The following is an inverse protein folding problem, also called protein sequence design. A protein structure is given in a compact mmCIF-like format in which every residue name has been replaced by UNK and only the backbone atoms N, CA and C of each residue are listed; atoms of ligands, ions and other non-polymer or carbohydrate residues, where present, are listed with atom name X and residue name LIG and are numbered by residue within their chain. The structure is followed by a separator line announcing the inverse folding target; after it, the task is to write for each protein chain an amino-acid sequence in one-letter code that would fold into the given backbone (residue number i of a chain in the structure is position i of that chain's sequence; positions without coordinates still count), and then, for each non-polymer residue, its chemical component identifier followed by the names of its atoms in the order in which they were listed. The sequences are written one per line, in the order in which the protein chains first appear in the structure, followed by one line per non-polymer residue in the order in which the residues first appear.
data_IF_170462575272
#
_entry.id   IF_170462575272
#
_cell.length_a   1.000
_cell.length_b   1.000
_cell.length_c   1.000
_cell.angle_alpha   90.00
_cell.angle_beta   90.00
_cell.angle_gamma   90.00
#
_symmetry.space_group_name_H-M   'P 1'
#
loop_
_entity.id
_entity.type
_entity.pdbx_description
1 polymer ?
#
# COMPACT_ATOMS: atom_id res chain seq x y z
N UNK A 1 4.79 -13.27 5.91
CA UNK A 1 5.15 -14.47 6.69
C UNK A 1 4.02 -14.55 7.46
N UNK A 2 3.16 -13.63 7.79
CA UNK A 2 1.98 -14.13 8.31
C UNK A 2 1.11 -15.10 7.78
N UNK A 3 0.63 -14.80 6.35
CA UNK A 3 0.11 -15.94 5.57
C UNK A 3 1.27 -17.46 5.69
N UNK A 4 2.12 -17.29 5.59
CA UNK A 4 3.20 -18.70 5.71
C UNK A 4 2.93 -19.40 6.75
N UNK A 5 2.52 -18.85 7.96
CA UNK A 5 2.17 -19.00 9.36
C UNK A 5 0.86 -19.50 10.12
N UNK A 6 -0.11 -18.92 9.10
CA UNK A 6 -1.31 -19.20 9.35
C UNK A 6 -2.24 -19.77 8.71
N UNK A 7 -2.11 -19.75 7.41
CA UNK A 7 -2.61 -20.46 6.27
C UNK A 7 -1.73 -21.13 5.11
N UNK A 8 -2.35 -22.39 5.16
CA UNK A 8 -1.72 -23.28 3.48
C UNK A 8 -2.20 -23.00 2.53
N UNK A 9 -1.07 -21.90 1.73
CA UNK A 9 -1.83 -21.42 0.43
C UNK A 9 0.23 -21.96 -0.63
N UNK A 10 -0.22 -21.90 -1.66
CA UNK A 10 0.64 -21.34 -2.39
C UNK A 10 1.31 -19.80 -2.65
N UNK A 11 2.22 -19.41 -1.76
CA UNK A 11 2.75 -17.81 -2.56
C UNK A 11 4.29 -17.86 -3.19
N UNK A 12 3.61 -17.23 -4.43
CA UNK A 12 4.83 -17.25 -5.40
C UNK A 12 5.02 -15.71 -5.10
N UNK A 13 6.71 -15.25 -4.94
CA UNK A 13 7.21 -13.83 -4.80
C UNK A 13 7.47 -13.62 -6.15
N UNK A 14 8.21 -12.24 -7.13
CA UNK A 14 9.87 -12.15 -7.99
C UNK A 14 9.66 -10.48 -7.23
N UNK A 15 11.25 -10.87 -6.70
CA UNK A 15 11.31 -9.55 -6.40
C UNK A 15 12.89 -9.00 -6.83
N UNK A 16 13.20 -7.95 -6.73
CA UNK A 16 14.13 -6.95 -7.21
C UNK A 16 15.41 -6.33 -6.04
N UNK A 17 16.56 -6.80 -5.19
CA UNK A 17 16.33 -8.71 -5.31
C UNK A 17 15.35 -8.50 -4.23
N UNK A 18 15.31 -10.01 -3.36
CA UNK A 18 15.19 -11.22 -2.29
C UNK A 18 16.01 -10.13 -1.09
N UNK A 19 14.96 -9.34 -0.17
CA UNK A 19 15.51 -8.86 0.67
C UNK A 19 15.37 -10.33 1.78
N UNK A 20 14.28 -10.78 2.06
CA UNK A 20 14.36 -12.10 3.24
C UNK A 20 14.16 -13.05 2.37
N UNK A 21 14.98 -14.13 2.81
CA UNK A 21 14.65 -15.73 2.57
C UNK A 21 13.27 -15.59 3.54
N UNK A 22 12.49 -16.47 3.31
CA UNK A 22 11.54 -17.35 3.51
C UNK A 22 11.32 -18.93 3.68
N UNK A 23 11.46 -19.83 4.83
CA UNK A 23 11.26 -21.13 4.77
C UNK A 23 9.58 -21.31 4.72
N UNK A 24 9.45 -22.81 4.06
CA UNK A 24 7.78 -23.18 4.22
C UNK A 24 8.03 -23.53 5.42
N UNK A 25 6.56 -23.22 5.70
CA UNK A 25 5.65 -23.53 7.04
C UNK A 25 4.56 -24.10 6.88
N UNK A 26 3.43 -23.03 7.18
CA UNK A 26 2.24 -23.73 6.37
C UNK A 26 2.01 -23.69 5.24
N UNK A 27 2.53 -22.47 4.62
CA UNK A 27 2.66 -22.46 2.91
C UNK A 27 3.45 -22.79 2.49
N UNK A 28 3.41 -23.05 1.13
CA UNK A 28 4.84 -23.36 0.12
C UNK A 28 4.87 -21.65 -0.39
N UNK A 29 6.66 -21.93 -0.40
CA UNK A 29 6.63 -20.26 -0.88
C UNK A 29 7.81 -20.58 -1.75
N UNK A 30 7.71 -20.07 -3.09
CA UNK A 30 8.68 -19.92 -4.44
C UNK A 30 9.35 -18.42 -4.48
N UNK A 31 9.87 -18.12 -3.87
CA UNK A 31 10.99 -17.20 -4.52
C UNK A 31 11.59 -16.86 -5.37
N UNK A 32 11.42 -16.09 -6.28
CA UNK A 32 12.23 -15.90 -7.72
C UNK A 32 12.62 -13.84 -7.52
N UNK A 33 14.14 -14.31 -7.98
CA UNK A 33 14.86 -12.60 -8.27
C UNK A 33 14.91 -12.46 -9.22
N UNK A 34 14.87 -11.32 -9.95
CA UNK A 34 14.85 -10.83 -10.89
C UNK A 34 16.51 -10.73 -11.52
N UNK A 35 16.82 -11.00 -12.53
CA UNK A 35 18.28 -11.41 -12.76
C UNK A 35 18.97 -12.04 -12.65
N UNK A 36 18.56 -13.51 -11.70
CA UNK A 36 19.08 -14.37 -11.34
C UNK A 36 18.03 -15.75 -12.18
N UNK A 37 17.19 -15.62 -11.78
CA UNK A 37 15.62 -16.51 -11.55
C UNK A 37 15.15 -16.23 -13.09
N UNK A 38 14.93 -14.89 -13.47
CA UNK A 38 14.13 -14.51 -14.39
C UNK A 38 14.94 -12.79 -14.35
N UNK A 39 14.31 -12.84 -16.57
CA UNK A 39 15.38 -12.02 -16.62
C UNK A 39 14.24 -10.74 -16.50
N UNK A 40 13.09 -10.69 -16.36
CA UNK A 40 11.87 -9.29 -15.73
C UNK A 40 10.66 -9.84 -15.29
N UNK A 41 10.42 -8.98 -14.42
CA UNK A 41 9.03 -9.24 -14.01
C UNK A 41 7.32 -9.62 -14.97
N UNK A 42 7.50 -8.61 -16.20
CA UNK A 42 6.56 -9.45 -16.78
C UNK A 42 6.58 -10.72 -17.08
N UNK A 43 8.26 -11.43 -17.63
CA UNK A 43 8.62 -12.55 -17.97
C UNK A 43 8.12 -13.83 -16.80
N UNK A 44 8.27 -13.39 -15.86
CA UNK A 44 8.16 -14.45 -14.12
C UNK A 44 6.47 -14.30 -14.24
N UNK A 45 5.86 -13.21 -14.01
CA UNK A 45 4.88 -13.27 -13.66
C UNK A 45 3.92 -13.78 -14.64
N UNK A 46 4.07 -14.40 -16.16
CA UNK A 46 3.32 -15.00 -17.21
C UNK A 46 3.34 -16.40 -16.80
N UNK A 47 4.36 -16.63 -16.29
CA UNK A 47 4.69 -18.11 -15.69
C UNK A 47 4.16 -18.51 -14.37
N UNK A 48 4.40 -17.78 -13.56
CA UNK A 48 3.68 -17.94 -11.98
C UNK A 48 1.97 -18.05 -11.82
N UNK A 49 1.35 -17.58 -13.09
CA UNK A 49 -0.08 -17.52 -13.36
C UNK A 49 -0.50 -19.27 -13.51
N UNK A 50 1.04 -20.08 -14.03
CA UNK A 50 0.62 -21.32 -14.66
C UNK A 50 1.11 -22.14 -13.57
N UNK A 51 1.28 -21.88 -12.10
CA UNK A 51 1.48 -22.77 -11.26
C UNK A 51 0.89 -22.73 -10.50
N UNK A 52 -0.84 -22.48 -10.40
CA UNK A 52 -1.52 -22.66 -9.26
C UNK A 52 -1.25 -21.80 -8.58
N UNK A 53 -0.71 -20.48 -8.26
CA UNK A 53 -0.68 -19.94 -6.63
C UNK A 53 -1.62 -19.27 -6.44
N UNK A 54 -2.10 -19.03 -4.80
CA UNK A 54 -3.05 -18.59 -4.29
C UNK A 54 -2.94 -17.40 -3.64
N UNK A 55 -1.28 -17.11 -4.11
CA UNK A 55 -0.82 -15.69 -3.39
C UNK A 55 0.45 -15.12 -4.77
N UNK A 56 -0.08 -13.57 -4.98
CA UNK A 56 1.86 -13.34 -5.52
C UNK A 56 1.90 -12.11 -5.21
N UNK A 57 3.49 -11.79 -4.74
CA UNK A 57 4.05 -10.81 -4.54
C UNK A 57 5.26 -10.61 -5.40
N UNK A 58 4.50 -9.09 -6.18
CA UNK A 58 5.57 -8.66 -6.75
C UNK A 58 5.90 -7.95 -5.97
N UNK A 59 7.37 -7.13 -6.05
CA UNK A 59 8.53 -6.49 -5.41
C UNK A 59 7.97 -4.74 -5.27
N UNK A 60 7.58 -5.06 -6.84
CA UNK A 60 7.20 -3.89 -7.25
C UNK A 60 6.85 -3.88 -8.55
N UNK A 61 5.51 -2.43 -9.01
CA UNK A 61 5.33 -2.53 -10.17
C UNK A 61 5.72 -1.26 -10.79
N UNK A 62 6.33 -1.10 -11.94
CA UNK A 62 7.27 -0.02 -12.39
C UNK A 62 6.90 0.13 -14.00
N UNK A 63 5.64 -0.63 -14.63
CA UNK A 63 5.48 -0.31 -16.18
C UNK A 63 4.17 -0.87 -16.83
N UNK A 64 3.43 -0.60 -17.10
CA UNK A 64 2.00 -1.15 -18.01
C UNK A 64 2.08 -2.32 -17.99
N UNK A 65 3.03 -3.47 -17.96
CA UNK A 65 2.95 -4.69 -18.67
C UNK A 65 2.76 -5.71 -17.13
N UNK A 66 3.64 -5.27 -16.17
CA UNK A 66 3.71 -5.81 -15.08
C UNK A 66 2.21 -5.52 -14.20
N UNK A 67 1.54 -4.18 -14.60
CA UNK A 67 0.84 -3.69 -13.59
C UNK A 67 -1.04 -4.54 -14.50
N UNK A 68 -0.61 -4.65 -15.74
CA UNK A 68 -1.45 -5.65 -16.40
C UNK A 68 -1.58 -7.02 -16.00
N UNK A 69 -0.69 -7.42 -15.75
CA UNK A 69 -0.66 -8.60 -15.56
C UNK A 69 -1.60 -8.94 -13.71
N UNK A 70 -0.96 -8.36 -13.44
CA UNK A 70 -1.12 -7.71 -11.70
C UNK A 70 -2.61 -7.95 -11.58
N UNK A 71 -3.60 -7.05 -12.77
CA UNK A 71 -4.74 -6.84 -12.34
C UNK A 71 -5.79 -7.84 -12.96
N UNK A 72 -4.92 -8.63 -13.93
CA UNK A 72 -5.57 -9.99 -14.40
C UNK A 72 -5.45 -11.16 -13.66
N UNK A 73 -4.50 -10.64 -12.71
CA UNK A 73 -4.46 -11.56 -11.59
C UNK A 73 -5.48 -11.78 -10.42
N UNK A 74 -5.31 -10.62 -10.33
CA UNK A 74 -6.80 -10.23 -8.81
C UNK A 74 -8.25 -10.43 -9.32
N UNK A 75 -8.22 -10.10 -10.53
CA UNK A 75 -9.82 -10.62 -11.31
C UNK A 75 -9.98 -12.30 -11.46
N UNK A 76 -8.88 -12.79 -11.76
CA UNK A 76 -9.14 -14.45 -11.57
C UNK A 76 -8.92 -15.17 -10.53
N UNK A 77 -8.78 -14.43 -9.35
CA UNK A 77 -9.04 -14.68 -8.09
C UNK A 77 -7.64 -14.89 -6.63
N UNK A 78 -6.58 -14.21 -7.53
CA UNK A 78 -5.80 -14.30 -6.83
C UNK A 78 -5.26 -13.23 -6.00
N UNK A 79 -4.82 -13.64 -4.60
CA UNK A 79 -4.06 -12.35 -3.69
C UNK A 79 -3.25 -11.77 -4.21
N UNK A 80 -3.04 -10.85 -5.11
CA UNK A 80 -1.52 -10.04 -5.40
C UNK A 80 -1.34 -8.93 -4.42
N UNK A 81 -0.49 -8.80 -3.97
CA UNK A 81 0.42 -8.10 -3.45
C UNK A 81 1.40 -7.14 -4.07
N UNK A 82 1.40 -5.95 -3.99
CA UNK A 82 3.09 -5.49 -4.67
C UNK A 82 2.93 -3.95 -4.09
N UNK A 83 4.33 -3.36 -3.97
CA UNK A 83 4.26 -2.06 -3.87
C UNK A 83 4.57 -1.17 -4.97
N UNK A 84 4.02 0.19 -4.63
CA UNK A 84 4.03 1.46 -5.72
C UNK A 84 5.22 2.70 -4.68
N UNK A 85 6.52 3.36 -5.46
CA UNK A 85 7.10 4.08 -4.57
C UNK A 85 5.78 5.43 -5.00
N UNK A 86 5.06 5.84 -4.08
CA UNK A 86 4.23 7.28 -3.45
C UNK A 86 3.98 7.51 -2.48
N UNK A 87 3.18 8.71 -1.79
CA UNK A 87 3.20 9.53 -1.24
C UNK A 87 2.35 9.07 -0.45
N UNK A 88 0.91 8.65 -0.82
CA UNK A 88 -0.28 8.22 -0.44
C UNK A 88 -1.17 7.16 -0.89
N UNK A 89 -2.17 7.21 -0.66
CA UNK A 89 -2.99 6.18 -1.02
C UNK A 89 -4.23 7.00 -2.71
N UNK A 90 -3.98 8.20 -2.80
CA UNK A 90 -4.94 8.93 -3.92
C UNK A 90 -3.68 8.71 -5.09
N UNK A 91 -2.21 9.03 -4.84
CA UNK A 91 -1.32 9.20 -5.60
C UNK A 91 -0.91 8.17 -6.23
N UNK A 92 -1.28 6.83 -5.00
CA UNK A 92 -1.29 5.19 -5.56
C UNK A 92 -2.08 5.06 -6.73
N UNK A 93 -3.34 5.01 -6.64
CA UNK A 93 -4.32 5.33 -7.37
C UNK A 93 -3.91 5.59 -8.65
N UNK A 94 -3.75 7.10 -8.95
CA UNK A 94 -3.27 7.93 -9.63
C UNK A 94 -2.02 7.13 -10.83
N UNK A 95 -1.29 7.03 -10.13
CA UNK A 95 -0.29 5.89 -10.91
C UNK A 95 0.02 4.97 -10.99
N UNK A 96 -1.07 4.09 -10.75
CA UNK A 96 -1.28 2.79 -11.16
C UNK A 96 -2.10 2.86 -12.58
N UNK A 97 -3.37 4.13 -12.44
CA UNK A 97 -3.46 4.40 -13.92
C UNK A 97 -2.96 4.99 -14.67
N UNK A 98 -1.84 5.83 -14.22
CA UNK A 98 -0.71 6.33 -15.18
C UNK A 98 -0.31 6.09 -15.94
N UNK A 99 0.39 4.43 -15.32
CA UNK A 99 1.37 3.65 -15.82
C UNK A 99 0.57 3.28 -17.60
N UNK A 100 -0.66 3.46 -18.04
CA UNK A 100 -1.39 2.95 -19.24
C UNK A 100 -1.56 4.39 -19.97
N UNK A 101 -1.76 4.04 -20.96
CA UNK A 101 -1.98 5.10 -22.09
C UNK A 101 -3.08 5.71 -21.84
N UNK A 102 -3.99 6.90 -22.38
CA UNK A 102 -5.15 7.35 -22.24
C UNK A 102 -6.26 6.48 -22.40
N UNK A 103 -6.38 5.77 -23.91
CA UNK A 103 -7.73 5.03 -24.61
C UNK A 103 -7.69 3.60 -23.25
N UNK A 104 -6.73 3.53 -22.34
CA UNK A 104 -6.80 2.35 -21.70
C UNK A 104 -7.34 2.64 -20.46
N UNK A 105 -6.99 3.84 -19.88
CA UNK A 105 -7.23 4.32 -18.29
C UNK A 105 -8.61 3.69 -17.97
N UNK A 106 -9.68 4.45 -18.69
CA UNK A 106 -11.45 4.12 -18.15
C UNK A 106 -11.92 2.49 -17.63
N UNK A 107 -10.64 1.41 -18.55
CA UNK A 107 -10.90 0.43 -18.24
C UNK A 107 -10.00 -0.17 -17.25
N UNK A 108 -8.80 0.36 -16.89
CA UNK A 108 -7.92 0.32 -15.88
C UNK A 108 -8.56 0.33 -14.57
N UNK A 109 -9.20 1.40 -14.41
CA UNK A 109 -10.00 1.91 -13.41
C UNK A 109 -11.48 1.06 -12.72
N UNK A 110 -12.02 0.42 -13.80
CA UNK A 110 -12.86 -0.49 -13.67
C UNK A 110 -12.33 -1.62 -13.00
N UNK A 111 -11.41 -2.11 -13.73
CA UNK A 111 -10.13 -3.55 -12.95
C UNK A 111 -10.24 -3.21 -11.71
N UNK A 112 -9.12 -1.95 -11.75
CA UNK A 112 -8.56 -1.50 -10.26
C UNK A 112 -9.55 -1.42 -8.88
N UNK A 113 -10.68 -0.57 -9.45
CA UNK A 113 -11.92 -0.66 -8.57
C UNK A 113 -12.56 -2.10 -7.90
N UNK A 114 -12.58 -2.66 -8.95
CA UNK A 114 -13.33 -3.81 -8.76
C UNK A 114 -12.14 -5.07 -7.81
N UNK A 115 -10.86 -5.12 -8.09
CA UNK A 115 -10.13 -5.87 -7.49
C UNK A 115 -8.99 -5.37 -6.57
N UNK A 116 -8.66 -4.29 -6.02
CA UNK A 116 -8.28 -3.60 -5.27
C UNK A 116 -8.51 -3.75 -3.97
N UNK A 117 -7.89 -4.07 -2.78
CA UNK A 117 -8.56 -4.51 -1.43
C UNK A 117 -8.31 -3.63 -0.69
N UNK A 118 -6.75 -2.84 -0.64
CA UNK A 118 -6.46 -2.20 0.05
C UNK A 118 -5.00 -1.21 -0.32
N UNK A 119 -4.82 -0.37 0.12
CA UNK A 119 -2.91 0.05 0.29
C UNK A 119 -2.86 0.72 1.58
N UNK A 120 -1.56 0.80 1.74
CA UNK A 120 -0.95 0.65 2.75
C UNK A 120 0.49 1.68 2.42
N UNK A 121 0.37 3.18 2.95
CA UNK A 121 1.59 3.76 2.97
C UNK A 121 1.88 4.04 4.46
N UNK A 122 3.36 4.11 4.17
CA UNK A 122 4.01 4.10 5.29
C UNK A 122 5.64 4.92 5.42
N UNK A 123 5.58 5.69 6.37
CA UNK A 123 6.49 6.66 6.67
C UNK A 123 7.47 6.19 7.87
N UNK A 124 8.76 6.35 8.07
CA UNK A 124 9.39 5.98 9.15
C UNK A 124 9.87 7.18 9.88
N UNK A 125 9.29 7.56 10.91
CA UNK A 125 9.61 8.49 12.10
C UNK A 125 10.04 8.20 13.21
N UNK A 126 11.63 9.43 13.62
CA UNK A 126 12.52 8.97 14.26
C UNK A 126 11.69 9.05 15.68
N UNK A 127 12.44 7.91 16.40
CA UNK A 127 11.42 7.73 18.21
C UNK A 127 11.83 8.69 18.56
N UNK A 128 10.93 9.06 19.68
CA UNK A 128 11.54 10.00 21.40
C UNK A 128 12.55 9.63 21.75
N UNK A 129 13.45 10.32 22.20
CA UNK A 129 15.05 9.48 22.31
C UNK A 129 15.98 9.37 21.67
N UNK A 130 15.52 9.58 20.21
CA UNK A 130 16.98 8.86 19.08
C UNK A 130 17.22 7.81 18.51
N UNK A 131 16.81 6.76 19.44
CA UNK A 131 17.18 5.15 19.15
C UNK A 131 15.88 4.58 17.99
N UNK A 132 16.33 4.00 17.44
CA UNK A 132 15.21 3.29 15.90
C UNK A 132 13.99 4.43 15.26
N UNK A 133 13.15 3.74 14.51
CA UNK A 133 12.15 4.39 14.23
C UNK A 133 10.96 3.64 14.08
N UNK A 134 9.58 4.45 14.14
CA UNK A 134 8.89 3.85 13.80
C UNK A 134 7.84 4.15 12.81
N UNK A 135 7.20 2.87 12.48
CA UNK A 135 5.95 3.57 11.40
C UNK A 135 4.81 4.29 11.51
N UNK A 136 4.67 5.39 11.01
CA UNK A 136 3.79 6.00 10.91
C UNK A 136 2.93 5.71 9.23
N UNK A 137 1.36 4.88 9.65
CA UNK A 137 0.83 4.22 8.29
C UNK A 137 -0.53 5.33 7.91
N UNK A 138 -0.98 5.58 6.51
CA UNK A 138 -1.97 5.73 6.22
C UNK A 138 -2.79 4.03 5.33
N UNK A 139 -3.74 3.87 5.66
CA UNK A 139 -4.61 2.54 5.42
C UNK A 139 -6.27 3.15 4.88
N UNK A 140 -5.61 2.74 3.59
CA UNK A 140 -7.39 2.46 2.86
C UNK A 140 -7.72 1.21 2.67
N UNK A 141 -8.86 0.76 2.81
CA UNK A 141 -9.75 -0.27 2.59
C UNK A 141 -10.39 0.21 1.89
N UNK A 142 -10.60 -0.69 0.33
CA UNK A 142 -11.69 -0.33 -0.78
C UNK A 142 -12.68 -0.54 -0.70
N UNK A 143 -13.88 0.21 0.33
CA UNK A 143 -14.67 0.16 0.35
C UNK A 143 -16.01 0.69 -1.01
N UNK A 144 -17.10 0.15 -0.73
CA UNK A 144 -17.70 0.67 -2.11
C UNK A 144 -17.17 2.11 -2.41
N UNK A 145 -17.21 2.89 -1.60
CA UNK A 145 -17.21 4.59 -1.99
C UNK A 145 -15.96 4.54 -2.49
N UNK A 146 -14.90 4.38 -1.68
CA UNK A 146 -13.52 4.30 -2.36
C UNK A 146 -13.82 3.85 -3.85
N UNK A 147 -14.04 2.73 -4.02
CA UNK A 147 -14.47 1.88 -5.41
C UNK A 147 -15.34 3.01 -6.36
N UNK A 148 -16.13 3.98 -6.45
CA UNK A 148 -16.71 4.68 -6.68
C UNK A 148 -15.88 5.80 -7.17
N UNK A 149 -15.13 6.05 -6.19
CA UNK A 149 -14.56 7.56 -6.25
C UNK A 149 -12.67 7.22 -7.15
N UNK A 150 -12.71 5.56 -7.25
CA UNK A 150 -11.72 5.30 -8.37
C UNK A 150 -12.09 5.11 -9.76
N UNK A 151 -13.58 4.53 -9.95
CA UNK A 151 -13.71 5.03 -11.30
C UNK A 151 -13.98 6.26 -11.85
N UNK A 152 -14.51 7.10 -10.98
CA UNK A 152 -14.88 8.52 -11.67
C UNK A 152 -13.35 9.18 -11.56
N UNK A 153 -12.91 9.61 -12.35
CA UNK A 153 -11.64 10.78 -12.59
C UNK A 153 -12.07 11.91 -11.72
N UNK A 154 -12.77 12.32 -12.02
CA UNK A 154 -13.50 13.85 -10.98
C UNK A 154 -13.51 13.56 -9.57
N UNK A 155 -13.50 12.56 -8.89
CA UNK A 155 -13.78 12.41 -7.70
C UNK A 155 -12.76 11.53 -6.69
N UNK A 156 -11.33 10.90 -7.82
CA UNK A 156 -10.18 10.67 -7.07
C UNK A 156 -9.79 11.33 -6.19
N UNK A 157 -9.87 12.33 -5.80
CA UNK A 157 -9.75 13.47 -4.76
C UNK A 157 -10.52 13.31 -3.57
N UNK A 158 -11.20 12.91 -3.87
CA UNK A 158 -12.11 12.69 -2.21
C UNK A 158 -11.73 11.22 -1.63
N UNK A 159 -11.01 10.12 -2.13
CA UNK A 159 -10.37 9.09 -1.95
C UNK A 159 -9.61 9.42 -0.16
N UNK A 160 -9.31 10.44 -0.14
CA UNK A 160 -8.51 11.02 1.06
C UNK A 160 -9.25 11.53 2.24
N UNK A 161 -10.92 11.90 1.85
CA UNK A 161 -11.39 12.30 2.85
C UNK A 161 -12.00 11.30 2.90
N UNK A 162 -12.18 9.89 2.22
CA UNK A 162 -12.92 8.73 2.74
C UNK A 162 -12.01 8.15 3.77
N UNK A 163 -10.67 8.31 3.64
CA UNK A 163 -10.13 7.50 4.50
C UNK A 163 -9.82 8.61 5.83
N UNK A 164 -9.93 9.71 5.89
CA UNK A 164 -10.09 10.45 6.97
C UNK A 164 -11.54 10.25 8.26
N UNK A 165 -12.31 9.89 7.16
CA UNK A 165 -13.60 9.40 7.69
C UNK A 165 -14.12 8.18 8.26
N UNK A 166 -12.97 7.04 7.66
CA UNK A 166 -13.23 5.85 7.57
C UNK A 166 -12.66 5.17 8.70
N UNK A 167 -12.51 5.33 10.33
CA UNK A 167 -12.41 4.74 11.11
C UNK A 167 -13.00 3.91 10.92
N UNK A 168 -14.46 3.63 11.07
CA UNK A 168 -14.80 2.04 11.34
C UNK A 168 -14.54 0.96 10.94
N UNK A 169 -13.90 0.91 9.58
CA UNK A 169 -13.66 -0.02 8.50
C UNK A 169 -11.86 -0.07 8.37
N UNK A 170 -11.54 0.69 9.88
CA UNK A 170 -9.98 0.68 10.28
C UNK A 170 -8.77 1.61 9.29
N UNK A 171 -9.78 2.35 8.52
CA UNK A 171 -8.73 3.43 7.87
C UNK A 171 -8.29 4.70 8.83
N UNK A 172 -7.09 5.02 8.09
CA UNK A 172 -6.47 6.12 8.77
C UNK A 172 -5.79 6.74 8.25
N UNK A 173 -5.75 7.99 8.44
CA UNK A 173 -4.85 8.90 7.26
C UNK A 173 -3.44 9.13 7.90
N UNK A 174 -2.14 9.31 7.09
CA UNK A 174 -0.74 9.90 8.03
C UNK A 174 -0.99 10.56 9.46
N UNK A 175 -1.29 11.98 9.16
CA UNK A 175 -1.84 12.73 10.11
C UNK A 175 -2.57 12.18 11.62
N UNK A 176 -3.62 11.32 11.23
CA UNK A 176 -4.34 10.65 12.72
C UNK A 176 -3.12 9.61 12.84
N UNK A 177 -2.30 8.98 12.00
CA UNK A 177 -1.43 7.74 12.49
C UNK A 177 -0.37 8.72 13.24
N UNK A 178 0.56 9.55 13.11
CA UNK A 178 1.39 10.78 14.01
C UNK A 178 0.40 11.14 14.97
N UNK A 179 -0.68 11.40 15.43
CA UNK A 179 -1.54 11.95 16.27
C UNK A 179 -1.38 10.94 17.40
N UNK A 180 -1.74 9.46 17.26
CA UNK A 180 -1.54 8.14 17.62
C UNK A 180 -0.34 8.09 18.17
N UNK A 181 0.83 8.11 17.68
CA UNK A 181 2.33 8.26 18.02
C UNK A 181 2.94 9.12 18.68
N UNK A 182 2.08 10.67 18.80
CA UNK A 182 2.58 11.29 19.76
C UNK A 182 1.28 11.04 21.23
N UNK A 183 -0.14 10.91 21.56
CA UNK A 183 -0.25 10.19 22.31
C UNK A 183 0.46 9.07 23.13
N UNK A 184 1.11 8.20 22.53
CA UNK A 184 1.75 7.20 22.50
C UNK A 184 2.96 7.41 23.29
N UNK A 185 2.91 8.94 23.34
CA UNK A 185 4.71 8.94 23.62
C UNK A 185 5.78 8.64 23.23
N UNK A 186 5.69 8.41 21.29
CA UNK A 186 6.51 7.54 20.88
C UNK A 186 7.19 8.72 20.07
N UNK A 187 6.76 9.37 19.25
CA UNK A 187 7.27 10.64 18.54
C UNK A 187 6.74 11.95 19.47
N UNK A 188 8.10 12.62 19.13
CA UNK A 188 7.93 14.26 19.52
C UNK A 188 6.83 14.86 18.74
N UNK A 189 6.18 15.84 19.24
CA UNK A 189 5.81 16.73 18.17
C UNK A 189 6.06 17.55 16.68
N UNK A 190 7.47 17.79 17.43
CA UNK A 190 8.38 18.79 16.43
C UNK A 190 8.89 17.46 15.29
N UNK A 191 8.65 15.95 15.56
CA UNK A 191 9.32 15.40 14.75
C UNK A 191 7.90 14.59 14.10
N UNK A 192 6.97 14.98 14.67
CA UNK A 192 5.38 14.68 14.03
C UNK A 192 5.34 15.38 12.63
N UNK A 193 5.68 17.20 13.10
CA UNK A 193 5.11 18.22 12.21
C UNK A 193 5.79 18.10 10.96
N UNK A 194 7.07 17.69 10.80
CA UNK A 194 7.81 17.54 9.80
C UNK A 194 8.03 16.86 8.94
N UNK A 195 6.83 15.77 8.94
CA UNK A 195 6.40 14.59 8.20
C UNK A 195 4.59 15.02 7.94
N UNK A 196 3.90 15.73 8.59
CA UNK A 196 2.81 15.56 8.44
C UNK A 196 1.54 15.81 6.87
N UNK A 197 1.30 15.41 6.62
CA UNK A 197 0.63 15.40 5.02
C UNK A 197 0.35 17.27 5.01
N UNK A 198 -0.49 18.09 6.05
CA UNK A 198 -0.99 18.93 5.80
C UNK A 198 -0.28 19.98 7.36
N UNK A 199 0.64 20.19 7.30
CA UNK A 199 1.26 20.87 8.96
C UNK A 199 0.43 22.22 9.34
N UNK A 200 -0.20 22.86 8.77
CA UNK A 200 -1.47 23.65 9.65
C UNK A 200 -2.70 22.80 9.62
N UNK A 201 -3.34 22.17 9.39
CA UNK A 201 -4.42 21.40 9.84
C UNK A 201 -3.38 20.47 11.43
N UNK A 202 -2.85 19.33 10.95
CA UNK A 202 -2.06 18.97 11.93
C UNK A 202 -2.28 19.54 12.96
N UNK A 203 -1.49 21.18 13.23
CA UNK A 203 -1.49 21.78 14.67
C UNK A 203 -2.49 22.07 14.96
N UNK A 204 -3.60 22.07 14.31
CA UNK A 204 -4.89 22.12 14.95
C UNK A 204 -5.51 21.17 15.48
N UNK A 205 -5.11 20.06 14.78
CA UNK A 205 -5.96 18.53 15.13
C UNK A 205 -5.04 18.56 16.73
N UNK A 206 -3.65 18.38 16.89
CA UNK A 206 -2.96 18.61 18.06
C UNK A 206 -3.65 19.55 19.13
N UNK A 207 -3.67 20.79 18.63
CA UNK A 207 -4.31 21.84 19.79
C UNK A 207 -5.75 21.26 20.47
N UNK A 208 -6.51 20.28 19.35
CA UNK A 208 -7.98 20.35 19.57
C UNK A 208 -8.12 19.45 20.45
N UNK A 209 -6.97 18.00 20.95
CA UNK A 209 -6.64 17.31 22.08
C UNK A 209 -6.07 17.55 23.06
N UNK A 210 -5.87 19.03 23.13
CA UNK A 210 -5.14 19.37 24.44
C UNK A 210 -3.14 18.73 24.55
N UNK A 211 -2.99 18.43 23.30
CA UNK A 211 -1.19 17.72 23.23
C UNK A 211 -0.81 18.91 23.08
N UNK A 212 -0.80 19.95 23.43
CA UNK A 212 -0.31 21.57 23.43
C UNK A 212 1.27 21.67 23.53
N UNK A 213 2.26 21.59 22.86
CA UNK A 213 3.11 22.16 22.89
C UNK A 213 3.18 22.85 24.91
N UNK A 214 4.25 22.46 25.18
CA UNK A 214 4.86 22.73 26.26
C UNK A 214 5.85 24.17 26.07
N UNK A 215 5.28 24.92 26.08
CA UNK A 215 5.86 26.32 25.90
C UNK A 215 7.57 26.60 26.50
#
# INVERSE_FOLDING_TARGET
DLLNRTTSKHIVTIEDPIEFLHRDDKSIINQREVGTDTVSFGRALRRVLRQDPDVILIGEIRDAESAQIALSAAETGHLVLSTLHTLDATETVNRMIDLFPPHERAQVRTMLAGTLRGIIGQRLIRLKGGRGRVAACEIMVATGRIQDFIMDPAQTGQIQTAISEGEYYGMQTFDQSLLKLIEEDRISYEEALQVASRPQDFRLMVQSLGLGVAR
#
